data_IF_501097347262
#
_entry.id   IF_501097347262
#
_cell.length_a   1.000
_cell.length_b   1.000
_cell.length_c   1.000
_cell.angle_alpha   90.00
_cell.angle_beta   90.00
_cell.angle_gamma   90.00
#
_symmetry.space_group_name_H-M   'P 1'
#
loop_
_entity.id
_entity.type
_entity.pdbx_description
1 polymer ?
#
# COMPACT_ATOMS: atom_id res chain seq x y z
N UNK A 1 26.51 -0.70 -13.09
CA UNK A 1 25.75 -0.83 -12.16
C UNK A 1 25.21 -0.82 -11.41
N UNK A 2 25.88 0.05 -10.02
CA UNK A 2 24.55 0.87 -9.21
C UNK A 2 23.58 1.68 -9.66
N UNK A 3 24.08 2.68 -10.79
CA UNK A 3 22.98 3.44 -11.61
C UNK A 3 22.05 2.74 -12.48
N UNK A 4 22.22 1.43 -12.60
CA UNK A 4 21.99 0.43 -13.58
C UNK A 4 20.65 -0.02 -12.52
N UNK A 5 21.11 -0.38 -11.62
CA UNK A 5 20.02 -1.08 -10.47
C UNK A 5 18.85 0.03 -10.00
N UNK A 6 19.69 1.09 -9.30
CA UNK A 6 18.58 2.23 -9.15
C UNK A 6 17.19 2.43 -10.49
N UNK A 7 18.13 2.61 -11.48
CA UNK A 7 17.42 2.91 -12.42
C UNK A 7 16.39 1.61 -12.83
N UNK A 8 16.65 0.18 -12.74
CA UNK A 8 15.55 -0.53 -12.47
C UNK A 8 14.55 -0.45 -11.47
N UNK A 9 14.87 0.21 -10.37
CA UNK A 9 14.22 0.28 -8.98
C UNK A 9 13.39 1.27 -9.34
N UNK A 10 13.83 2.40 -10.01
CA UNK A 10 12.81 3.77 -10.24
C UNK A 10 12.08 2.99 -10.99
N UNK A 11 12.55 2.69 -12.11
CA UNK A 11 11.31 2.04 -13.15
C UNK A 11 10.42 1.05 -12.54
N UNK A 12 10.65 0.15 -11.71
CA UNK A 12 10.15 -0.84 -10.83
C UNK A 12 9.01 0.09 -10.17
N UNK A 13 9.00 1.58 -9.32
CA UNK A 13 8.48 1.92 -8.01
C UNK A 13 7.87 3.07 -8.84
N UNK A 14 8.11 3.68 -9.61
CA UNK A 14 7.54 4.52 -10.59
C UNK A 14 6.28 4.24 -11.55
N UNK A 15 7.24 3.59 -12.89
CA UNK A 15 6.49 2.68 -13.19
C UNK A 15 5.55 2.00 -13.31
N UNK A 16 5.07 1.28 -12.23
CA UNK A 16 4.42 0.32 -11.26
C UNK A 16 3.11 1.40 -10.87
N UNK A 17 3.38 2.52 -10.91
CA UNK A 17 2.63 3.15 -10.34
C UNK A 17 1.75 4.89 -11.19
N UNK A 18 2.39 5.09 -12.61
CA UNK A 18 2.34 6.05 -13.55
C UNK A 18 2.41 5.44 -14.45
N UNK A 19 1.29 5.77 -15.36
CA UNK A 19 1.09 5.69 -16.57
C UNK A 19 1.75 5.93 -17.59
N UNK A 20 2.17 7.05 -18.28
CA UNK A 20 2.59 8.21 -19.04
C UNK A 20 4.16 8.34 -18.73
N UNK A 21 4.92 7.38 -18.26
CA UNK A 21 6.24 7.35 -17.76
C UNK A 21 7.17 7.11 -19.28
N UNK A 22 8.16 8.13 -19.80
CA UNK A 22 8.82 7.73 -20.78
C UNK A 22 10.33 7.37 -20.50
N UNK A 23 10.30 5.99 -20.12
CA UNK A 23 11.04 5.07 -19.26
C UNK A 23 12.62 5.28 -20.08
N UNK A 24 12.65 5.91 -21.09
CA UNK A 24 14.20 6.41 -21.78
C UNK A 24 14.84 7.69 -21.29
N UNK A 25 13.76 8.37 -20.88
CA UNK A 25 14.34 9.99 -20.50
C UNK A 25 14.56 9.35 -18.88
N UNK A 26 13.63 8.38 -18.26
CA UNK A 26 14.13 8.65 -16.97
C UNK A 26 15.60 7.72 -16.92
N UNK A 27 15.54 6.79 -17.76
CA UNK A 27 17.03 6.14 -16.82
C UNK A 27 18.32 6.63 -17.40
N UNK A 28 18.10 7.89 -18.02
CA UNK A 28 19.08 8.97 -18.52
C UNK A 28 19.43 9.80 -17.41
N UNK A 29 18.10 10.76 -16.63
CA UNK A 29 18.37 11.59 -16.07
C UNK A 29 18.60 10.98 -14.65
N UNK A 30 18.18 9.57 -14.23
CA UNK A 30 19.14 8.84 -12.99
C UNK A 30 20.28 8.57 -13.33
N UNK A 31 21.16 8.70 -14.31
CA UNK A 31 22.36 8.20 -14.90
C UNK A 31 22.92 9.83 -14.16
N UNK A 32 22.84 10.67 -14.85
CA UNK A 32 22.78 12.32 -14.81
C UNK A 32 22.88 12.89 -13.17
N UNK A 33 22.18 11.94 -12.46
CA UNK A 33 21.72 12.47 -11.03
C UNK A 33 20.87 13.50 -10.87
N UNK A 34 20.00 13.98 -11.59
CA UNK A 34 18.51 14.39 -11.52
C UNK A 34 18.09 14.17 -11.95
N UNK A 35 16.74 13.42 -11.62
CA UNK A 35 15.63 12.88 -12.18
C UNK A 35 14.30 13.78 -12.00
N UNK A 36 13.60 14.63 -13.00
CA UNK A 36 12.70 15.41 -12.83
C UNK A 36 11.20 14.73 -13.90
N UNK A 37 10.57 14.14 -13.33
CA UNK A 37 9.47 13.94 -13.54
C UNK A 37 8.13 14.78 -13.11
N UNK A 38 7.62 15.09 -14.53
CA UNK A 38 6.45 16.03 -14.52
C UNK A 38 4.78 15.80 -14.88
N UNK A 39 3.98 16.23 -14.57
CA UNK A 39 2.24 16.16 -14.89
C UNK A 39 1.89 14.19 -15.24
N UNK A 40 2.41 13.72 -13.80
CA UNK A 40 2.20 12.54 -13.57
C UNK A 40 0.39 11.71 -13.39
N UNK A 41 0.21 10.94 -14.43
CA UNK A 41 -0.90 10.42 -14.11
C UNK A 41 -0.67 8.82 -13.55
N UNK A 42 -1.31 8.73 -12.71
CA UNK A 42 -1.26 7.80 -11.50
C UNK A 42 -2.38 6.79 -12.00
N UNK A 43 -1.61 5.04 -12.13
CA UNK A 43 -2.66 4.38 -12.22
C UNK A 43 -3.54 4.03 -10.87
N UNK A 44 -5.00 4.03 -11.40
CA UNK A 44 -5.70 3.78 -10.30
C UNK A 44 -5.67 2.37 -9.45
N UNK A 45 -5.57 0.90 -10.84
CA UNK A 45 -5.05 -0.07 -10.08
C UNK A 45 -3.73 -0.63 -9.08
N UNK A 46 -3.16 0.60 -9.65
CA UNK A 46 -2.04 0.24 -8.93
C UNK A 46 -1.76 0.61 -7.62
N UNK A 47 -2.46 1.80 -7.20
CA UNK A 47 -2.65 2.79 -5.97
C UNK A 47 -3.61 1.86 -5.27
N UNK A 48 -4.12 0.85 -5.87
CA UNK A 48 -5.51 0.21 -5.00
C UNK A 48 -4.85 -0.97 -4.37
N UNK A 49 -4.29 -1.36 -5.25
CA UNK A 49 -3.36 -2.75 -5.26
C UNK A 49 -1.99 -2.65 -4.16
N UNK A 50 -1.45 -1.33 -4.11
CA UNK A 50 -0.92 -0.97 -2.78
C UNK A 50 -1.69 -0.23 -1.86
N UNK A 51 -2.71 0.25 -1.50
CA UNK A 51 -3.16 0.62 -0.19
C UNK A 51 -3.66 -1.01 0.18
N UNK A 52 -4.50 -1.85 -0.86
CA UNK A 52 -4.91 -3.01 -0.37
C UNK A 52 -3.62 -3.78 0.24
N UNK A 53 -2.54 -4.28 -0.27
CA UNK A 53 -1.37 -4.42 0.20
C UNK A 53 -0.95 -4.36 1.77
N UNK A 54 -0.83 -2.79 1.98
CA UNK A 54 -0.25 -1.78 3.35
C UNK A 54 -1.42 -2.27 4.25
N UNK A 55 -2.74 -2.02 4.06
CA UNK A 55 -3.82 -2.45 5.13
C UNK A 55 -4.25 -3.64 5.02
N UNK A 56 -3.51 -4.78 4.24
CA UNK A 56 -4.27 -6.82 4.61
C UNK A 56 -5.58 -6.51 4.04
N UNK A 57 -6.51 -5.84 3.90
CA UNK A 57 -7.45 -6.15 3.16
C UNK A 57 -8.10 -4.94 2.11
N UNK A 58 -8.82 -5.23 0.91
CA UNK A 58 -9.62 -4.56 -0.15
C UNK A 58 -10.54 -3.56 1.22
N UNK A 59 -10.20 -2.30 0.24
CA UNK A 59 -11.24 -1.25 0.92
C UNK A 59 -12.45 -1.24 0.53
N UNK A 60 -13.45 -0.38 1.15
CA UNK A 60 -14.41 0.08 0.49
C UNK A 60 -15.14 1.50 -0.84
N UNK A 61 -13.69 1.84 -0.88
CA UNK A 61 -13.35 2.47 -2.11
C UNK A 61 -12.61 2.08 -2.80
N UNK A 62 -12.81 2.51 -4.57
CA UNK A 62 -12.04 2.41 -5.46
C UNK A 62 -11.05 3.77 -5.80
N UNK A 63 -10.21 3.67 -6.56
CA UNK A 63 -9.50 5.47 -7.17
C UNK A 63 -9.80 5.14 -8.57
N UNK A 64 -10.51 6.52 -8.39
CA UNK A 64 -11.74 7.44 -9.74
C UNK A 64 -10.20 7.70 -10.75
N UNK A 65 -9.22 8.42 -10.33
CA UNK A 65 -8.19 9.17 -10.57
C UNK A 65 -7.23 9.61 -10.12
N UNK A 66 -5.93 9.33 -10.29
CA UNK A 66 -4.78 9.99 -8.97
C UNK A 66 -3.55 10.61 -10.11
N UNK A 67 -3.17 11.89 -9.74
CA UNK A 67 -2.54 13.01 -10.24
C UNK A 67 -1.20 13.41 -9.35
N UNK A 68 -0.09 13.63 -9.93
CA UNK A 68 1.22 14.45 -9.16
C UNK A 68 1.62 15.19 -9.86
N UNK A 69 1.89 16.21 -10.10
CA UNK A 69 2.64 17.40 -10.44
C UNK A 69 3.85 16.97 -10.80
N UNK A 70 5.14 16.96 -10.04
CA UNK A 70 6.19 16.23 -10.05
C UNK A 70 6.74 14.90 -9.07
N UNK A 71 8.01 14.45 -9.55
CA UNK A 71 8.77 14.19 -8.59
C UNK A 71 9.82 14.31 -9.10
N UNK A 72 10.59 14.72 -8.06
CA UNK A 72 12.28 15.27 -8.37
C UNK A 72 12.93 14.19 -7.43
N UNK A 73 14.08 13.53 -7.89
CA UNK A 73 15.35 13.13 -7.17
C UNK A 73 16.42 13.35 -7.58
N UNK A 74 17.07 14.01 -6.62
CA UNK A 74 18.59 14.71 -7.12
C UNK A 74 19.83 13.45 -5.96
N UNK A 75 20.66 13.24 -6.83
CA UNK A 75 21.73 11.94 -6.01
C UNK A 75 23.22 12.25 -6.81
N UNK A 76 23.66 13.03 -5.98
CA UNK A 76 24.97 13.80 -6.22
C UNK A 76 26.06 12.62 -6.47
N UNK A 77 26.47 11.95 -7.77
CA UNK A 77 27.05 10.83 -7.99
C UNK A 77 27.87 11.42 -8.20
N UNK A 78 28.80 12.47 -8.62
CA UNK A 78 30.16 13.23 -8.70
C UNK A 78 30.65 13.37 -7.18
N UNK A 79 29.98 13.29 -6.16
CA UNK A 79 30.75 13.57 -4.93
C UNK A 79 29.66 13.01 -3.78
N UNK A 80 29.53 11.98 -3.82
CA UNK A 80 28.66 11.26 -2.85
C UNK A 80 29.38 11.29 -1.26
N UNK A 81 30.42 11.65 -1.11
CA UNK A 81 31.14 11.49 -0.13
C UNK A 81 31.58 13.04 0.30
N UNK A 82 31.02 14.05 -0.19
CA UNK A 82 31.97 15.30 0.14
C UNK A 82 30.82 16.61 0.15
N UNK A 83 29.65 16.20 1.22
CA UNK A 83 28.81 17.27 1.33
C UNK A 83 27.82 17.57 0.22
N UNK A 84 27.26 16.65 -0.06
CA UNK A 84 26.26 17.23 -1.15
C UNK A 84 25.23 15.89 -1.05
N UNK A 85 23.52 16.63 -0.17
CA UNK A 85 22.65 15.62 0.20
C UNK A 85 21.81 14.77 -0.67
N UNK A 86 21.64 13.21 -0.48
CA UNK A 86 20.35 13.07 -1.49
C UNK A 86 19.08 13.72 -1.55
N UNK A 87 18.34 14.37 -2.23
CA UNK A 87 16.99 14.51 -1.99
C UNK A 87 15.71 14.03 -2.63
N UNK A 88 14.77 13.75 -2.05
CA UNK A 88 13.45 13.38 -3.09
C UNK A 88 12.75 14.43 -2.74
N UNK A 89 11.79 15.08 -3.52
CA UNK A 89 10.42 15.96 -3.41
C UNK A 89 9.28 14.98 -4.58
N UNK A 90 8.26 15.55 -3.68
CA UNK A 90 7.10 14.87 -4.52
C UNK A 90 6.05 16.33 -4.29
N UNK A 91 5.38 16.50 -5.42
CA UNK A 91 4.66 17.73 -5.19
C UNK A 91 3.34 17.53 -5.61
N UNK A 92 2.10 18.07 -5.10
CA UNK A 92 1.07 18.05 -5.62
C UNK A 92 0.27 16.75 -5.98
N UNK A 93 0.24 15.85 -4.84
CA UNK A 93 -0.27 14.23 -5.39
C UNK A 93 -1.92 14.95 -4.70
N UNK A 94 -2.70 14.51 -5.69
CA UNK A 94 -4.17 14.46 -5.78
C UNK A 94 -4.96 13.49 -6.12
N UNK A 95 -5.81 12.93 -5.80
CA UNK A 95 -6.32 11.26 -5.89
C UNK A 95 -7.92 11.73 -5.49
N UNK A 96 -8.19 11.16 -6.41
CA UNK A 96 -10.24 11.16 -6.09
C UNK A 96 -10.82 9.68 -5.92
N UNK A 97 -11.20 9.40 -4.54
CA UNK A 97 -11.59 8.04 -4.49
C UNK A 97 -13.41 7.86 -4.57
N UNK A 98 -13.69 6.89 -4.88
CA UNK A 98 -15.06 6.75 -4.99
C UNK A 98 -15.72 5.39 -4.38
N UNK A 99 -16.84 5.12 -3.71
CA UNK A 99 -17.39 3.80 -3.25
C UNK A 99 -16.73 2.67 -4.54
N UNK A 100 -16.31 1.62 -4.03
CA UNK A 100 -16.56 0.41 -4.44
C UNK A 100 -18.01 0.29 -5.29
N UNK A 101 -18.30 0.11 -6.56
CA UNK A 101 -19.22 -0.70 -7.14
C UNK A 101 -19.37 -1.51 -7.03
N UNK A 102 -21.01 -2.03 -6.26
CA UNK A 102 -21.30 -3.58 -6.07
C UNK A 102 -21.71 -4.37 -7.18
N UNK A 103 -21.98 -3.90 -8.49
CA UNK A 103 -22.41 -4.52 -9.26
C UNK A 103 -21.51 -5.20 -10.69
N UNK A 104 -20.15 -4.18 -9.97
CA UNK A 104 -19.38 -5.47 -11.33
C UNK A 104 -18.08 -6.04 -10.70
N UNK A 105 -18.76 -7.54 -10.55
CA UNK A 105 -17.74 -8.50 -10.26
C UNK A 105 -17.02 -9.19 -11.74
N UNK A 106 -15.63 -8.78 -11.24
CA UNK A 106 -14.44 -9.14 -11.90
C UNK A 106 -13.68 -10.38 -11.40
N UNK A 107 -14.02 -11.48 -11.64
CA UNK A 107 -13.35 -12.59 -10.63
C UNK A 107 -12.14 -13.12 -11.05
N UNK A 108 -11.35 -12.68 -12.15
CA UNK A 108 -9.46 -12.54 -11.88
C UNK A 108 -9.49 -11.65 -11.50
N UNK A 109 -9.67 -10.29 -11.56
CA UNK A 109 -9.44 -9.12 -10.36
C UNK A 109 -9.20 -9.53 -9.00
N UNK A 110 -10.66 -10.03 -8.33
CA UNK A 110 -10.66 -10.34 -7.05
C UNK A 110 -10.07 -11.71 -7.07
N UNK A 111 -9.44 -12.76 -7.78
CA UNK A 111 -8.42 -13.70 -7.63
C UNK A 111 -7.09 -13.40 -7.52
N UNK A 112 -6.46 -11.99 -8.64
CA UNK A 112 -5.13 -11.80 -8.48
C UNK A 112 -4.85 -10.95 -7.20
N UNK A 113 -5.87 -10.15 -6.86
CA UNK A 113 -5.76 -9.16 -5.37
C UNK A 113 -5.72 -10.66 -4.05
N UNK A 114 -6.50 -11.50 -3.84
CA UNK A 114 -6.43 -12.49 -3.12
C UNK A 114 -5.13 -13.39 -3.51
N UNK A 115 -4.61 -13.92 -4.29
CA UNK A 115 -3.05 -13.97 -4.27
C UNK A 115 -1.85 -13.70 -4.06
N UNK A 116 -2.21 -12.08 -4.51
CA UNK A 116 -1.28 -10.96 -3.98
C UNK A 116 -1.19 -11.21 -2.16
N UNK A 117 -2.49 -10.80 -1.89
CA UNK A 117 -2.53 -10.65 -0.37
C UNK A 117 -1.79 -11.50 0.20
N UNK A 118 -1.99 -12.98 -0.46
CA UNK A 118 -1.58 -14.11 0.47
C UNK A 118 -0.06 -14.15 0.51
N UNK A 119 -0.07 -14.33 -0.98
CA UNK A 119 1.90 -14.29 -1.10
C UNK A 119 1.86 -12.99 -0.07
N UNK A 120 2.01 -12.24 0.08
CA UNK A 120 2.48 -10.90 1.19
C UNK A 120 2.30 -11.42 2.27
N UNK A 121 1.46 -12.26 2.91
CA UNK A 121 1.02 -13.01 4.07
C UNK A 121 2.37 -13.63 4.43
N UNK A 122 2.43 -14.43 3.19
CA UNK A 122 3.24 -15.90 3.43
C UNK A 122 4.65 -15.07 3.64
N UNK A 123 5.30 -14.19 2.98
CA UNK A 123 6.54 -13.61 2.94
C UNK A 123 6.64 -12.96 4.60
N UNK A 124 5.76 -12.11 4.89
CA UNK A 124 5.42 -11.78 6.25
C UNK A 124 5.61 -12.40 7.34
N UNK A 125 5.12 -14.03 7.58
CA UNK A 125 5.18 -15.11 8.50
C UNK A 125 6.49 -15.97 8.00
N UNK A 126 6.64 -15.96 7.17
CA UNK A 126 8.16 -16.83 6.67
C UNK A 126 9.70 -16.91 7.34
N UNK A 127 9.84 -17.82 8.68
CA UNK A 127 10.99 -16.94 9.17
C UNK A 127 12.07 -16.90 8.34
N UNK A 128 11.90 -17.39 7.37
CA UNK A 128 13.37 -17.52 6.81
C UNK A 128 13.92 -16.01 5.61
N UNK A 129 12.66 -15.46 5.65
CA UNK A 129 12.93 -13.73 4.98
C UNK A 129 13.80 -13.05 6.25
N UNK A 130 13.53 -13.07 7.25
CA UNK A 130 14.14 -12.45 8.39
C UNK A 130 15.81 -13.06 8.14
N UNK A 131 15.99 -14.15 7.74
CA UNK A 131 17.38 -15.03 7.76
C UNK A 131 18.11 -14.58 6.30
N UNK A 132 17.04 -14.47 5.36
CA UNK A 132 17.67 -14.31 3.67
C UNK A 132 17.66 -12.61 3.77
N UNK A 133 17.09 -11.83 4.20
CA UNK A 133 17.74 -10.38 4.27
C UNK A 133 18.86 -10.44 5.29
N UNK A 134 19.36 -10.84 6.17
CA UNK A 134 20.45 -11.04 6.87
C UNK A 134 21.44 -11.63 6.21
N UNK A 135 21.46 -12.86 5.38
CA UNK A 135 22.13 -13.63 4.67
C UNK A 135 22.53 -13.30 2.77
N UNK A 136 21.68 -12.07 2.59
CA UNK A 136 21.85 -11.71 1.34
C UNK A 136 22.58 -10.56 0.93
N UNK A 137 22.40 -9.78 2.23
CA UNK A 137 23.23 -8.91 2.39
C UNK A 137 25.06 -9.06 2.54
N UNK A 138 24.90 -10.97 2.98
CA UNK A 138 26.49 -11.31 2.67
C UNK A 138 27.27 -11.34 1.65
N UNK A 139 26.22 -11.39 0.30
CA UNK A 139 26.67 -12.26 -0.70
C UNK A 139 27.50 -10.82 -1.65
N UNK A 140 27.20 -9.87 -1.59
CA UNK A 140 28.00 -8.79 -2.84
C UNK A 140 29.06 -7.68 -1.99
N UNK A 141 30.08 -7.56 -2.11
CA UNK A 141 30.89 -6.84 -1.07
C UNK A 141 30.96 -5.21 -1.35
N UNK A 142 30.68 -5.07 0.07
CA UNK A 142 31.20 -3.65 0.49
C UNK A 142 30.71 -2.55 -0.01
N UNK A 143 30.60 -1.84 -0.90
CA UNK A 143 30.70 -0.71 -1.98
C UNK A 143 29.32 -0.43 -2.42
N UNK A 144 28.44 -1.47 -2.91
CA UNK A 144 26.96 -0.88 -3.21
C UNK A 144 26.23 -1.05 -1.89
N UNK A 145 26.36 -1.78 -0.84
CA UNK A 145 25.34 -1.61 0.60
C UNK A 145 25.74 0.03 1.34
N UNK A 146 27.67 0.34 0.59
CA UNK A 146 27.80 1.36 1.41
C UNK A 146 26.97 2.62 1.01
N UNK A 147 26.93 2.50 -0.48
CA UNK A 147 26.64 3.41 -1.40
C UNK A 147 24.78 3.31 -1.08
N UNK A 148 24.14 2.30 -0.93
CA UNK A 148 22.71 2.23 -0.75
C UNK A 148 22.43 2.99 0.64
N UNK A 149 23.16 2.28 1.36
CA UNK A 149 23.22 2.70 2.97
C UNK A 149 23.44 4.08 3.12
N UNK A 150 24.27 4.93 2.39
CA UNK A 150 24.60 6.57 2.65
C UNK A 150 23.27 6.84 1.58
N UNK A 151 22.75 6.81 0.69
CA UNK A 151 21.28 7.04 0.35
C UNK A 151 20.50 7.55 1.15
N UNK A 152 20.24 6.20 1.86
CA UNK A 152 19.21 5.74 2.96
C UNK A 152 19.08 6.60 4.41
N UNK A 153 20.62 6.92 4.72
CA UNK A 153 20.83 7.33 5.54
C UNK A 153 20.83 9.03 5.24
N UNK A 154 21.35 9.06 4.38
CA UNK A 154 21.08 11.06 3.77
C UNK A 154 19.73 11.32 2.73
N UNK A 155 19.29 10.16 2.91
CA UNK A 155 18.14 10.62 1.53
C UNK A 155 16.92 11.71 2.60
N UNK A 156 16.59 12.91 1.78
CA UNK A 156 15.98 13.76 2.57
C UNK A 156 14.80 13.73 1.58
N UNK A 157 13.37 14.09 2.07
CA UNK A 157 11.76 13.64 2.05
C UNK A 157 11.35 15.01 1.76
N UNK A 158 11.10 15.53 0.80
CA UNK A 158 9.82 16.86 0.83
C UNK A 158 8.64 16.16 0.09
N UNK A 159 7.51 15.77 0.93
CA UNK A 159 6.19 16.30 0.07
C UNK A 159 5.24 16.98 0.66
N UNK A 160 4.83 17.45 -0.67
CA UNK A 160 3.86 18.89 -0.02
C UNK A 160 2.78 18.90 -1.35
N UNK A 161 2.17 20.13 -0.81
CA UNK A 161 0.59 19.83 -1.37
C UNK A 161 -0.68 18.55 -2.07
N UNK A 162 -0.46 17.46 -0.66
CA UNK A 162 -1.23 16.37 -0.78
C UNK A 162 -2.69 16.81 -0.65
N UNK A 163 -4.00 16.29 -1.41
CA UNK A 163 -5.28 16.19 -1.08
C UNK A 163 -5.67 14.93 -1.88
N UNK A 164 -6.46 13.83 -0.93
CA UNK A 164 -7.32 12.36 -1.08
C UNK A 164 -8.24 13.20 -0.35
N UNK A 165 -9.20 12.97 -1.75
CA UNK A 165 -10.68 13.05 -1.32
C UNK A 165 -11.81 11.98 -1.93
N UNK A 166 -12.53 11.50 -0.93
CA UNK A 166 -13.83 10.24 -1.16
C UNK A 166 -14.77 11.16 -1.52
N UNK A 167 -15.56 10.71 -2.73
CA UNK A 167 -16.81 10.98 -2.76
C UNK A 167 -18.16 10.27 -3.27
N UNK A 168 -18.84 10.01 -2.14
CA UNK A 168 -19.78 8.52 -2.18
C UNK A 168 -21.67 9.18 -2.16
N UNK A 169 -21.77 8.54 -3.25
CA UNK A 169 -23.32 8.95 -4.09
C UNK A 169 -23.74 7.46 -3.59
N UNK A 170 -23.11 6.24 -3.03
CA UNK A 170 -24.03 5.12 -3.14
C UNK A 170 -24.39 4.31 -1.71
N UNK A 171 -23.43 4.58 -0.72
CA UNK A 171 -23.80 4.08 0.75
C UNK A 171 -24.96 4.98 1.29
N UNK A 172 -25.80 5.98 0.68
CA UNK A 172 -26.57 6.91 1.42
C UNK A 172 -27.36 7.62 0.29
N UNK A 173 -28.16 6.57 -0.68
CA UNK A 173 -28.42 7.21 -1.44
C UNK A 173 -29.83 8.19 -1.63
N UNK A 174 -29.13 9.24 -2.37
CA UNK A 174 -29.99 10.39 -1.89
C UNK A 174 -29.63 11.86 -1.32
N UNK A 175 -28.53 11.50 -0.59
CA UNK A 175 -27.71 12.24 0.32
C UNK A 175 -26.26 11.72 0.15
N UNK A 176 -25.40 12.49 -1.01
CA UNK A 176 -24.11 12.18 -1.57
C UNK A 176 -23.35 13.43 -0.11
N UNK A 177 -21.85 12.58 0.10
CA UNK A 177 -21.23 13.22 1.09
C UNK A 177 -19.66 13.00 0.80
N UNK A 178 -19.01 13.67 1.02
CA UNK A 178 -17.33 13.99 0.90
C UNK A 178 -16.61 13.89 2.13
N UNK A 179 -15.69 13.28 2.10
CA UNK A 179 -14.42 13.25 2.90
C UNK A 179 -13.14 13.57 2.27
N UNK A 180 -12.56 14.09 3.07
CA UNK A 180 -10.67 14.17 2.83
C UNK A 180 -10.01 14.34 3.50
N UNK A 181 -8.32 14.22 3.36
CA UNK A 181 -7.19 14.45 3.60
C UNK A 181 -6.74 15.44 3.13
N UNK A 182 -5.87 16.48 3.87
CA UNK A 182 -4.89 17.47 3.40
C UNK A 182 -4.05 17.54 3.76
N UNK A 183 -2.58 17.25 3.39
CA UNK A 183 -1.33 17.72 3.62
C UNK A 183 -0.44 18.99 3.30
N UNK A 184 -0.13 19.50 4.07
CA UNK A 184 0.44 20.94 3.63
C UNK A 184 1.87 20.83 2.84
N UNK A 185 2.52 19.62 4.19
CA UNK A 185 3.74 19.04 3.63
C UNK A 185 4.62 18.23 4.49
N UNK A 186 5.10 17.23 4.41
CA UNK A 186 5.57 16.43 4.80
C UNK A 186 7.43 16.60 4.74
N UNK A 187 8.38 16.56 5.90
CA UNK A 187 9.67 17.14 5.34
C UNK A 187 10.31 15.87 6.66
N UNK A 188 11.17 14.64 5.80
CA UNK A 188 12.26 14.44 6.81
C UNK A 188 13.56 14.53 6.35
N UNK A 189 14.57 15.00 7.43
CA UNK A 189 15.83 15.25 7.04
C UNK A 189 16.46 14.07 8.27
N UNK A 190 17.40 14.43 7.36
CA UNK A 190 18.75 13.77 8.71
C UNK A 190 19.90 14.39 10.08
N UNK A 191 19.74 14.32 10.94
CA UNK A 191 20.06 15.50 12.01
C UNK A 191 20.94 14.42 12.66
N UNK A 192 21.78 15.42 13.60
CA UNK A 192 22.84 14.98 14.75
C UNK A 192 22.09 14.48 16.01
N UNK A 193 22.99 14.06 16.95
CA UNK A 193 22.28 13.77 18.43
C UNK A 193 21.58 15.30 18.86
N UNK A 194 21.75 16.51 18.59
CA UNK A 194 21.21 18.18 18.95
C UNK A 194 19.94 18.20 17.95
N UNK A 195 19.55 17.29 17.39
CA UNK A 195 18.23 17.75 16.14
C UNK A 195 18.47 18.38 15.10
N UNK A 196 20.52 19.01 14.84
CA UNK A 196 20.60 20.04 13.53
C UNK A 196 21.01 19.02 12.60
N UNK A 197 20.30 19.57 11.26
CA UNK A 197 20.67 19.09 10.03
C UNK A 197 22.18 19.15 9.76
N UNK A 198 22.14 17.79 9.70
CA UNK A 198 23.81 17.45 9.19
C UNK A 198 23.65 15.93 7.99
N UNK A 199 25.03 15.90 7.19
CA UNK A 199 25.17 14.68 6.88
C UNK A 199 26.03 13.81 8.05
N UNK A 200 25.41 12.34 7.40
CA UNK A 200 26.32 11.09 8.41
C UNK A 200 27.08 10.35 7.49
N UNK A 201 27.94 10.03 7.69
CA UNK A 201 28.48 8.50 7.13
C UNK A 201 28.31 7.37 7.09
N UNK A 202 27.84 6.77 5.96
CA UNK A 202 27.70 5.37 6.01
C UNK A 202 27.73 4.30 6.75
N UNK A 203 28.95 4.73 8.03
CA UNK A 203 29.27 3.77 9.06
C UNK A 203 28.43 3.92 10.26
N UNK A 204 27.83 4.91 10.32
CA UNK A 204 26.39 5.87 11.28
C UNK A 204 26.29 4.42 12.20
N UNK A 205 26.05 3.84 13.58
CA UNK A 205 25.66 3.20 13.81
C UNK A 205 24.26 3.55 14.70
N UNK A 206 23.58 4.94 14.72
CA UNK A 206 22.73 5.51 15.31
C UNK A 206 22.21 6.49 14.69
N UNK A 207 21.55 6.77 13.76
CA UNK A 207 20.65 7.54 12.90
C UNK A 207 19.74 7.69 13.58
N UNK A 208 19.93 9.60 13.61
CA UNK A 208 18.66 10.63 13.57
C UNK A 208 18.27 11.04 12.71
N UNK A 209 16.44 11.04 12.54
CA UNK A 209 15.90 11.80 11.85
C UNK A 209 15.02 12.43 12.15
N UNK A 210 14.90 13.82 11.78
CA UNK A 210 13.59 14.77 12.29
C UNK A 210 12.49 14.77 10.81
N UNK A 211 11.39 14.42 11.69
CA UNK A 211 10.38 14.51 10.58
C UNK A 211 9.27 15.80 11.29
N UNK A 212 9.01 16.45 9.85
CA UNK A 212 8.12 17.37 10.44
C UNK A 212 6.35 17.40 9.50
N UNK A 213 5.72 17.78 9.95
CA UNK A 213 4.21 17.51 9.08
C UNK A 213 3.83 19.03 9.21
N UNK A 214 3.32 19.87 8.22
CA UNK A 214 2.28 20.66 8.24
C UNK A 214 1.36 20.74 7.62
N UNK A 215 0.26 21.65 8.18
CA UNK A 215 -1.22 21.76 7.92
C UNK A 215 -1.81 20.10 7.82
N UNK A 216 -1.55 19.23 8.22
CA UNK A 216 -2.34 17.81 7.96
C UNK A 216 -3.94 18.33 8.54
N UNK A 217 -4.68 18.01 7.66
CA UNK A 217 -6.10 18.37 7.94
C UNK A 217 -7.05 17.08 8.08
N UNK A 218 -8.11 16.69 8.28
CA UNK A 218 -9.38 15.39 7.95
C UNK A 218 -10.87 16.46 8.01
N UNK A 219 -11.20 16.53 6.64
CA UNK A 219 -12.39 16.77 7.01
C UNK A 219 -13.81 15.76 6.25
N UNK A 220 -15.24 15.90 6.66
CA UNK A 220 -16.22 15.39 6.07
C UNK A 220 -17.61 16.61 5.99
N UNK A 221 -17.52 16.54 4.86
CA UNK A 221 -18.72 16.93 4.18
C UNK A 221 -20.13 16.57 4.22
N UNK A 222 -21.11 16.13 5.05
CA UNK A 222 -21.99 15.36 5.46
C UNK A 222 -23.00 15.66 4.12
N UNK A 223 -22.77 16.40 3.47
CA UNK A 223 -23.76 16.49 2.33
C UNK A 223 -23.11 17.63 1.51
N UNK A 224 -23.43 17.37 0.47
CA UNK A 224 -22.28 17.79 -0.55
C UNK A 224 -23.72 17.93 -2.35
N UNK A 225 -23.51 18.89 -3.17
CA UNK A 225 -24.73 18.87 -3.73
C UNK A 225 -23.99 18.41 -4.75
N UNK A 226 -25.21 17.33 -5.91
CA UNK A 226 -24.38 17.23 -7.30
C UNK A 226 -23.58 17.98 -8.17
N UNK A 227 -23.52 19.41 -8.09
CA UNK A 227 -22.66 20.58 -8.87
C UNK A 227 -21.44 20.41 -8.03
N UNK A 228 -21.64 20.09 -6.79
CA UNK A 228 -20.03 20.26 -6.12
C UNK A 228 -19.00 18.80 -6.04
N UNK A 229 -19.58 18.10 -6.96
CA UNK A 229 -18.87 16.61 -6.73
C UNK A 229 -17.95 16.71 -7.79
N UNK A 230 -16.82 16.63 -7.58
CA UNK A 230 -15.52 16.73 -8.13
C UNK A 230 -15.59 15.19 -9.22
N UNK A 231 -16.43 14.25 -8.83
CA UNK A 231 -17.12 12.96 -9.83
C UNK A 231 -17.05 13.00 -10.73
N UNK A 232 -17.84 14.38 -11.36
CA UNK A 232 -18.80 14.29 -12.59
C UNK A 232 -17.90 13.71 -13.62
N UNK A 233 -18.10 12.75 -14.65
CA UNK A 233 -17.34 12.59 -16.29
C UNK A 233 -16.63 13.39 -16.79
N UNK A 234 -17.70 14.58 -16.97
CA UNK A 234 -17.45 15.68 -17.62
C UNK A 234 -15.98 16.37 -17.09
N UNK A 235 -16.00 17.09 -15.67
CA UNK A 235 -14.89 17.25 -15.42
C UNK A 235 -13.80 16.27 -14.80
N UNK A 236 -13.79 14.71 -15.24
CA UNK A 236 -12.98 14.19 -15.07
C UNK A 236 -12.29 14.12 -15.94
N UNK A 237 -12.69 13.71 -17.11
CA UNK A 237 -12.27 14.03 -18.55
C UNK A 237 -11.98 15.21 -19.13
N UNK A 238 -11.95 16.18 -18.61
CA UNK A 238 -11.47 17.08 -19.40
C UNK A 238 -10.00 17.41 -18.20
N UNK A 239 -9.36 16.63 -17.31
CA UNK A 239 -8.72 17.16 -16.57
C UNK A 239 -8.98 18.22 -15.44
N UNK A 240 -10.38 19.08 -15.41
CA UNK A 240 -10.12 19.81 -14.19
C UNK A 240 -10.59 19.28 -13.13
N UNK A 241 -10.81 18.61 -12.45
CA UNK A 241 -10.60 18.12 -11.10
C UNK A 241 -9.39 18.50 -10.73
N UNK A 242 -8.03 17.97 -11.18
CA UNK A 242 -6.93 18.22 -10.62
C UNK A 242 -6.80 19.50 -10.03
N UNK A 243 -7.20 20.72 -10.91
CA UNK A 243 -7.21 22.32 -10.49
C UNK A 243 -7.95 22.50 -9.24
N UNK A 244 -9.27 21.62 -9.27
CA UNK A 244 -10.10 21.92 -7.94
C UNK A 244 -9.34 21.39 -6.87
N UNK A 245 -8.73 20.32 -7.14
CA UNK A 245 -8.07 19.84 -5.72
C UNK A 245 -7.17 20.72 -5.39
N UNK A 246 -5.98 20.51 -6.22
CA UNK A 246 -5.12 21.72 -6.05
C UNK A 246 -5.43 22.93 -5.50
N UNK A 247 -6.05 24.08 -5.55
CA UNK A 247 -7.02 25.20 -5.34
C UNK A 247 -7.47 24.73 -3.97
N UNK A 248 -8.13 23.71 -3.62
CA UNK A 248 -8.91 23.25 -2.34
C UNK A 248 -8.06 23.20 -1.37
N UNK A 249 -6.57 23.11 -1.32
CA UNK A 249 -5.69 23.14 -0.36
C UNK A 249 -4.97 24.15 0.29
N UNK A 250 -5.32 24.94 -0.52
CA UNK A 250 -5.49 26.85 0.13
C UNK A 250 -7.04 26.94 0.56
N UNK A 251 -7.92 27.33 -0.49
CA UNK A 251 -9.18 27.77 -0.17
C UNK A 251 -9.82 27.47 0.45
N UNK A 252 -9.38 25.93 1.10
CA UNK A 252 -10.13 24.96 2.16
C UNK A 252 -11.47 24.63 1.03
N UNK A 253 -12.11 24.59 0.04
CA UNK A 253 -13.46 24.61 -0.20
C UNK A 253 -13.09 23.97 -1.73
N UNK A 254 -14.18 23.58 -2.11
CA UNK A 254 -14.35 23.18 -3.53
C UNK A 254 -15.95 23.54 -4.14
N UNK A 255 -15.71 24.56 -5.06
CA UNK A 255 -16.36 25.35 -5.94
C UNK A 255 -17.31 26.35 -4.86
N UNK A 256 -18.44 26.04 -4.15
CA UNK A 256 -19.02 26.60 -3.39
C UNK A 256 -19.14 26.02 -1.96
N UNK A 257 -18.87 24.87 -1.77
CA UNK A 257 -18.80 24.03 -0.43
C UNK A 257 -17.43 24.09 -0.02
N UNK A 258 -17.76 24.45 1.54
CA UNK A 258 -16.70 24.45 2.32
C UNK A 258 -16.50 23.49 3.19
N UNK A 259 -14.59 22.99 3.44
CA UNK A 259 -14.91 21.87 4.07
C UNK A 259 -14.88 22.03 5.28
N UNK A 260 -16.06 20.97 5.97
CA UNK A 260 -16.35 20.98 7.63
C UNK A 260 -15.20 19.85 8.08
N UNK A 261 -14.38 20.45 8.92
CA UNK A 261 -12.87 20.06 9.77
C UNK A 261 -13.81 18.43 10.24
N UNK A 262 -13.14 17.87 10.58
CA UNK A 262 -13.22 16.91 11.56
C UNK A 262 -12.35 16.41 12.76
N UNK A 263 -10.60 17.35 11.98
CA UNK A 263 -9.75 17.45 12.69
C UNK A 263 -8.90 18.51 11.65
N UNK A 264 -8.89 19.33 13.11
CA UNK A 264 -8.56 20.78 12.36
C UNK A 264 -6.61 20.37 12.00
N UNK A 265 -6.37 21.69 11.13
CA UNK A 265 -5.07 21.55 10.64
C UNK A 265 -3.93 21.81 11.47
N UNK A 266 -3.36 20.68 11.79
CA UNK A 266 -2.23 21.02 12.91
C UNK A 266 -0.90 20.62 12.76
N UNK A 267 0.37 21.15 12.68
CA UNK A 267 1.79 20.37 12.76
C UNK A 267 2.18 19.99 13.46
N UNK A 268 3.16 18.80 13.56
CA UNK A 268 3.75 18.07 14.64
C UNK A 268 5.04 17.59 14.30
N UNK A 269 6.06 17.75 15.09
CA UNK A 269 6.95 17.11 14.46
C UNK A 269 7.90 15.61 15.05
N UNK A 270 8.18 15.25 14.62
CA UNK A 270 8.70 13.63 14.70
C UNK A 270 9.88 13.28 14.95
N UNK A 271 10.85 13.10 16.07
CA UNK A 271 12.59 12.85 15.99
C UNK A 271 12.66 11.29 16.52
N UNK A 272 13.17 10.96 15.48
CA UNK A 272 13.31 9.60 15.47
C UNK A 272 14.93 9.11 15.16
N UNK A 273 14.81 7.83 15.99
CA UNK A 273 16.30 7.05 16.46
C UNK A 273 16.24 6.28 16.14
N UNK A 274 16.96 5.31 15.38
CA UNK A 274 17.37 4.50 14.46
C UNK A 274 18.69 3.95 15.12
N UNK A 275 18.23 2.93 15.56
CA UNK A 275 19.68 2.01 15.79
C UNK A 275 20.13 1.13 15.48
N UNK A 276 21.21 0.95 14.71
CA UNK A 276 21.37 -0.04 13.79
C UNK A 276 22.74 -0.58 14.31
N UNK A 277 22.19 -1.32 15.42
CA UNK A 277 23.43 -1.75 16.48
C UNK A 277 22.42 -3.53 16.63
N UNK A 278 22.93 -4.33 16.53
CA UNK A 278 22.60 -5.65 17.04
C UNK A 278 22.86 -6.36 18.28
N UNK A 279 21.73 -5.84 19.15
CA UNK A 279 22.07 -5.32 20.22
C UNK A 279 20.42 -5.49 21.30
N UNK A 280 20.16 -6.68 21.73
CA UNK A 280 18.52 -6.88 22.10
C UNK A 280 18.48 -5.54 23.14
N UNK A 281 19.64 -5.29 24.02
CA UNK A 281 19.37 -4.73 25.33
C UNK A 281 18.59 -2.75 25.06
N UNK A 282 19.01 -2.31 23.59
CA UNK A 282 18.59 -1.28 22.58
C UNK A 282 17.30 -1.02 21.70
N UNK A 283 16.27 -0.51 22.29
CA UNK A 283 15.30 -0.51 20.73
C UNK A 283 15.70 -0.17 20.05
N UNK A 284 15.66 -1.08 18.68
CA UNK A 284 15.79 -0.61 17.14
C UNK A 284 15.38 0.80 16.93
N UNK A 285 13.70 0.90 17.06
CA UNK A 285 13.68 2.60 16.55
C UNK A 285 13.17 2.78 18.13
N UNK A 286 13.49 4.75 18.17
CA UNK A 286 12.98 5.27 19.11
C UNK A 286 12.08 6.37 18.46
N UNK A 287 10.86 6.66 18.74
CA UNK A 287 10.20 7.94 18.17
C UNK A 287 9.61 8.63 18.92
N UNK A 288 10.34 10.39 19.24
CA UNK A 288 9.65 11.32 19.84
C UNK A 288 8.47 11.96 19.24
N UNK A 289 7.33 11.93 19.62
CA UNK A 289 6.66 13.20 18.77
C UNK A 289 6.00 14.51 19.72
N UNK A 290 6.07 15.42 19.30
CA UNK A 290 5.50 16.61 19.40
C UNK A 290 4.95 16.75 18.85
N UNK A 291 3.53 17.32 19.30
CA UNK A 291 2.36 18.14 18.55
C UNK A 291 1.92 19.52 18.86
N UNK A 292 1.88 20.31 18.43
CA UNK A 292 1.69 21.89 19.07
C UNK A 292 0.46 21.64 19.68
N UNK A 293 -1.12 21.56 18.86
CA UNK A 293 -2.49 21.88 19.14
C UNK A 293 -2.89 20.95 17.46
N UNK A 294 -3.81 20.02 18.30
CA UNK A 294 -4.57 19.52 17.66
C UNK A 294 -6.01 18.77 17.88
N UNK A 295 -7.22 19.69 17.33
CA UNK A 295 -8.04 19.00 17.83
C UNK A 295 -9.22 18.40 16.89
N UNK A 296 -9.85 17.63 17.25
CA UNK A 296 -10.46 16.52 16.77
C UNK A 296 -12.11 17.32 17.28
N UNK A 297 -13.06 17.44 16.04
CA UNK A 297 -14.46 17.89 16.55
C UNK A 297 -15.51 17.21 15.24
N UNK A 298 -16.14 16.54 15.74
CA UNK A 298 -17.17 16.21 14.92
C UNK A 298 -18.92 16.27 15.60
N UNK A 299 -19.37 16.80 14.45
CA UNK A 299 -20.73 17.39 14.26
C UNK A 299 -22.23 16.26 14.31
N UNK A 300 -23.09 16.23 15.00
CA UNK A 300 -23.90 15.16 14.92
C UNK A 300 -24.24 14.75 13.28
N UNK A 301 -23.93 15.60 12.36
CA UNK A 301 -24.51 15.58 10.62
C UNK A 301 -23.25 14.54 10.31
N UNK A 302 -22.15 14.68 10.86
CA UNK A 302 -20.79 14.18 10.47
C UNK A 302 -21.02 13.09 11.05
N UNK A 303 -21.19 12.42 12.24
CA UNK A 303 -21.22 11.41 13.02
C UNK A 303 -22.10 10.96 12.36
N UNK A 304 -23.16 10.83 12.25
CA UNK A 304 -24.64 9.75 11.54
C UNK A 304 -24.08 9.56 10.41
N UNK A 305 -23.70 10.39 8.79
CA UNK A 305 -22.95 9.85 8.20
C UNK A 305 -21.56 9.16 7.78
N UNK A 306 -20.77 9.53 8.93
CA UNK A 306 -19.49 8.27 8.72
C UNK A 306 -20.47 7.01 9.27
N UNK A 307 -21.07 6.98 10.68
CA UNK A 307 -21.99 5.64 10.76
C UNK A 307 -22.32 4.94 9.53
N UNK A 308 -22.99 5.41 8.82
CA UNK A 308 -23.56 4.80 7.66
C UNK A 308 -22.85 4.33 6.60
N UNK A 309 -21.55 4.91 6.69
CA UNK A 309 -20.37 4.68 5.54
C UNK A 309 -19.99 3.55 6.49
N UNK A 310 -19.46 3.59 7.30
CA UNK A 310 -18.94 2.24 8.24
C UNK A 310 -19.98 0.94 8.37
N UNK A 311 -21.64 1.74 8.27
CA UNK A 311 -22.10 -0.02 8.05
C UNK A 311 -22.17 -0.13 6.61
N UNK A 312 -21.76 0.49 5.48
CA UNK A 312 -21.81 0.46 4.29
C UNK A 312 -20.21 -0.52 3.70
N UNK A 313 -19.43 -0.06 4.68
CA UNK A 313 -18.29 -0.76 4.01
C UNK A 313 -18.05 -2.28 5.31
N UNK A 314 -18.71 -2.53 6.79
CA UNK A 314 -19.24 -3.55 7.01
C UNK A 314 -19.66 -4.75 5.85
N UNK A 315 -21.12 -4.04 5.41
CA UNK A 315 -22.07 -5.25 4.76
C UNK A 315 -20.96 -5.53 2.96
N UNK A 316 -20.03 -4.25 2.75
CA UNK A 316 -19.41 -4.59 1.41
C UNK A 316 -17.97 -5.92 1.93
N UNK A 317 -17.62 -5.72 3.16
CA UNK A 317 -16.72 -6.82 3.90
C UNK A 317 -17.43 -8.27 4.14
N UNK A 318 -18.66 -8.41 4.55
CA UNK A 318 -19.39 -9.53 4.18
C UNK A 318 -20.04 -9.80 2.70
N UNK A 319 -20.03 -8.52 1.80
CA UNK A 319 -20.83 -9.20 0.21
C UNK A 319 -19.65 -9.71 -0.06
N UNK A 320 -18.58 -9.59 0.32
CA UNK A 320 -17.09 -10.25 -0.74
C UNK A 320 -16.74 -11.26 -0.79
N UNK A 321 -17.28 -11.80 0.14
CA UNK A 321 -17.31 -13.24 0.30
C UNK A 321 -18.19 -14.47 -0.70
N UNK A 322 -19.33 -13.54 -0.57
CA UNK A 322 -20.56 -13.75 -1.60
C UNK A 322 -21.06 -13.13 -2.50
N UNK A 323 -20.03 -12.08 -3.76
CA UNK A 323 -20.34 -11.32 -4.30
C UNK A 323 -20.45 -12.87 -5.73
N UNK A 324 -19.37 -13.38 -6.03
CA UNK A 324 -19.35 -14.23 -6.94
C UNK A 324 -20.38 -15.30 -7.38
N UNK A 325 -21.18 -15.47 -5.95
CA UNK A 325 -22.83 -15.59 -6.41
C UNK A 325 -23.86 -15.02 -6.29
N UNK A 326 -23.65 -13.29 -6.71
CA UNK A 326 -24.56 -12.38 -6.39
C UNK A 326 -25.35 -12.42 -7.87
N UNK A 327 -27.06 -11.93 -8.25
CA UNK A 327 -27.20 -11.93 -9.49
C UNK A 327 -26.85 -10.60 -9.74
N UNK A 328 -26.84 -10.60 -10.88
CA UNK A 328 -27.09 -8.97 -11.74
C UNK A 328 -28.37 -8.26 -11.96
N UNK A 329 -29.49 -9.45 -11.39
CA UNK A 329 -31.08 -8.94 -12.16
C UNK A 329 -31.67 -8.66 -10.97
N UNK A 330 -32.52 -7.80 -10.60
CA UNK A 330 -33.18 -7.01 -9.80
C UNK A 330 -33.80 -8.44 -9.44
N UNK A 331 -34.38 -8.31 -7.42
CA UNK A 331 -34.79 -9.31 -7.46
C UNK A 331 -35.94 -9.56 -7.69
N UNK A 332 -36.75 -8.35 -8.08
CA UNK A 332 -38.61 -8.87 -8.67
C UNK A 332 -38.54 -9.25 -10.16
N UNK A 333 -37.06 -9.04 -10.99
CA UNK A 333 -37.02 -9.72 -11.86
C UNK A 333 -36.85 -11.49 -12.01
N UNK A 334 -36.22 -11.73 -11.00
CA UNK A 334 -35.46 -12.99 -10.80
C UNK A 334 -35.42 -13.58 -9.55
N UNK A 335 -36.79 -13.76 -8.70
CA UNK A 335 -36.57 -14.30 -7.34
C UNK A 335 -35.85 -15.63 -7.23
N UNK A 336 -35.90 -16.30 -7.96
CA UNK A 336 -35.67 -17.86 -8.06
C UNK A 336 -33.89 -17.82 -8.30
N UNK A 337 -32.66 -16.59 -8.75
CA UNK A 337 -31.85 -16.56 -8.51
C UNK A 337 -31.42 -16.01 -7.66
N UNK A 338 -31.95 -14.73 -6.74
CA UNK A 338 -31.65 -15.08 -5.83
C UNK A 338 -31.72 -15.67 -4.40
N UNK A 339 -32.89 -16.82 -4.70
CA UNK A 339 -33.21 -17.59 -3.65
C UNK A 339 -31.80 -18.74 -3.84
N UNK A 340 -31.48 -19.16 -5.01
CA UNK A 340 -29.90 -20.11 -5.38
C UNK A 340 -28.82 -19.06 -4.51
N UNK A 341 -28.50 -17.64 -4.99
CA UNK A 341 -27.70 -17.23 -4.38
C UNK A 341 -27.16 -17.59 -2.86
N UNK A 342 -28.71 -17.20 -2.06
CA UNK A 342 -28.20 -17.04 -1.01
C UNK A 342 -28.00 -18.36 -0.36
N UNK A 343 -28.95 -20.10 -1.00
CA UNK A 343 -28.44 -21.08 -0.81
C UNK A 343 -26.93 -21.35 -1.06
N UNK A 344 -26.59 -21.18 -2.02
CA UNK A 344 -25.00 -21.17 -2.71
C UNK A 344 -24.28 -20.60 -1.68
N UNK A 345 -24.14 -19.14 -1.06
CA UNK A 345 -23.31 -18.90 -0.03
C UNK A 345 -23.05 -19.70 1.14
N UNK A 346 -24.37 -20.30 1.99
CA UNK A 346 -24.37 -21.05 3.06
C UNK A 346 -23.55 -21.97 2.36
N UNK A 347 -24.29 -22.65 1.51
CA UNK A 347 -23.86 -23.99 1.32
C UNK A 347 -22.48 -24.25 1.03
N UNK A 348 -21.83 -23.49 0.29
CA UNK A 348 -20.06 -22.96 -0.24
C UNK A 348 -19.16 -23.10 0.72
N UNK A 349 -19.97 -21.86 1.59
CA UNK A 349 -18.68 -21.65 2.95
C UNK A 349 -18.57 -22.26 4.02
N UNK A 350 -20.45 -22.24 4.66
CA UNK A 350 -20.27 -23.43 5.74
C UNK A 350 -20.65 -24.76 5.79
N UNK A 351 -20.73 -25.71 4.95
CA UNK A 351 -21.35 -27.06 4.94
C UNK A 351 -20.37 -27.57 4.04
N UNK A 352 -20.22 -27.44 2.91
CA UNK A 352 -19.39 -28.25 1.28
C UNK A 352 -17.84 -28.02 2.09
N UNK A 353 -17.13 -27.11 2.80
CA UNK A 353 -15.44 -27.02 3.10
C UNK A 353 -15.74 -28.03 3.88
N UNK A 354 -16.39 -28.24 4.87
CA UNK A 354 -16.14 -29.47 6.23
C UNK A 354 -16.71 -30.72 5.87
N UNK A 355 -17.27 -30.74 4.50
CA UNK A 355 -18.10 -32.11 4.10
C UNK A 355 -16.39 -32.92 4.38
N UNK A 356 -16.69 -34.60 4.78
CA UNK A 356 -15.94 -35.24 5.00
C UNK A 356 -14.81 -35.67 3.62
N UNK A 357 -15.32 -36.34 2.58
CA UNK A 357 -15.03 -36.59 0.89
C UNK A 357 -13.70 -34.79 0.93
N UNK A 358 -14.38 -33.98 1.18
CA UNK A 358 -13.80 -32.25 0.98
C UNK A 358 -12.12 -32.44 2.34
N UNK A 359 -12.53 -33.26 3.28
CA UNK A 359 -11.39 -33.20 4.45
C UNK A 359 -10.42 -34.21 4.26
N UNK A 360 -11.11 -34.95 3.30
CA UNK A 360 -9.83 -36.40 3.04
C UNK A 360 -9.14 -36.08 1.78
N UNK A 361 -9.80 -35.18 0.65
CA UNK A 361 -9.13 -34.50 -0.63
C UNK A 361 -8.43 -33.59 -0.08
N UNK A 362 -8.57 -32.76 1.19
CA UNK A 362 -7.91 -32.01 1.58
C UNK A 362 -6.17 -32.00 2.63
N UNK A 363 -6.48 -33.59 3.32
CA UNK A 363 -5.15 -34.28 3.88
C UNK A 363 -4.55 -34.66 2.77
N UNK A 364 -5.15 -35.18 1.55
CA UNK A 364 -4.04 -35.49 0.81
C UNK A 364 -3.49 -34.52 0.15
N UNK A 365 -3.91 -33.69 -0.28
CA UNK A 365 -3.35 -31.93 -1.05
C UNK A 365 -2.27 -31.66 0.21
N UNK A 366 -2.54 -31.80 1.45
CA UNK A 366 -1.60 -31.19 2.35
C UNK A 366 -0.26 -32.21 2.24
N UNK A 367 -0.43 -33.47 2.26
CA UNK A 367 0.56 -34.52 1.93
C UNK A 367 1.26 -34.34 1.23
N UNK A 368 0.96 -34.31 -0.21
CA UNK A 368 1.68 -34.31 -1.61
C UNK A 368 2.36 -32.45 -1.41
N UNK A 369 1.46 -31.93 -0.96
CA UNK A 369 2.36 -30.15 -1.05
C UNK A 369 3.62 -29.98 0.33
N UNK A 370 3.40 -31.01 1.21
CA UNK A 370 4.86 -30.83 2.08
C UNK A 370 5.59 -31.69 1.53
N UNK A 371 5.57 -33.10 1.08
CA UNK A 371 6.62 -33.63 0.52
C UNK A 371 7.25 -32.73 -0.90
N UNK A 372 6.74 -32.19 -1.56
CA UNK A 372 7.10 -31.53 -2.93
C UNK A 372 8.03 -30.47 -2.58
N UNK A 373 7.67 -29.73 -1.08
CA UNK A 373 7.83 -28.64 -0.53
C UNK A 373 9.70 -29.29 0.63
N UNK A 374 9.64 -30.45 0.42
CA UNK A 374 10.53 -30.72 1.43
C UNK A 374 11.60 -31.58 -0.03
N UNK A 375 11.09 -31.92 -1.53
CA UNK A 375 11.44 -32.01 -2.23
C UNK A 375 12.62 -30.76 -3.18
N UNK A 376 11.94 -29.76 -2.72
CA UNK A 376 12.19 -28.41 -3.11
C UNK A 376 13.69 -28.10 -2.13
N UNK A 377 13.74 -27.81 -1.17
CA UNK A 377 14.75 -27.87 0.18
C UNK A 377 16.06 -28.76 -0.23
N UNK A 378 15.67 -29.98 -0.68
CA UNK A 378 16.34 -30.73 -1.07
C UNK A 378 17.71 -30.89 -2.72
N UNK A 379 16.63 -30.34 -3.63
CA UNK A 379 17.03 -29.99 -5.09
C UNK A 379 17.92 -28.25 -5.14
N UNK A 380 17.84 -28.24 -4.05
CA UNK A 380 18.60 -26.63 -3.95
C UNK A 380 18.11 -25.66 -5.12
N UNK A 381 16.34 -25.76 -4.64
CA UNK A 381 15.49 -24.68 -5.18
C UNK A 381 14.87 -24.72 -6.41
N UNK A 382 15.04 -26.00 -7.03
CA UNK A 382 14.62 -25.97 -8.61
C UNK A 382 13.38 -25.33 -9.00
N UNK A 383 13.78 -24.17 -10.03
CA UNK A 383 12.62 -23.42 -10.46
C UNK A 383 10.70 -24.23 -10.83
N UNK A 384 11.32 -25.47 -11.42
CA UNK A 384 10.51 -25.75 -11.85
C UNK A 384 9.50 -26.60 -10.82
N UNK A 385 10.07 -26.82 -9.31
CA UNK A 385 9.30 -28.06 -8.69
C UNK A 385 8.70 -26.16 -7.63
N UNK A 386 9.38 -25.10 -7.85
CA UNK A 386 8.69 -23.61 -7.46
C UNK A 386 7.39 -23.23 -8.33
N UNK A 387 7.59 -23.45 -9.36
CA UNK A 387 6.18 -23.35 -10.38
C UNK A 387 5.19 -24.26 -9.96
N UNK A 388 5.32 -25.38 -9.72
CA UNK A 388 4.62 -26.38 -8.77
C UNK A 388 3.93 -26.16 -7.62
N UNK A 389 4.34 -25.37 -6.82
CA UNK A 389 4.69 -24.94 -5.37
C UNK A 389 3.26 -23.64 -5.24
N UNK A 390 3.92 -23.21 -6.19
CA UNK A 390 3.33 -21.40 -6.51
C UNK A 390 1.63 -22.15 -6.62
N UNK A 391 1.55 -23.10 -8.18
CA UNK A 391 0.30 -23.46 -8.81
C UNK A 391 -0.50 -23.77 -7.78
N UNK A 392 -0.37 -24.70 -6.55
CA UNK A 392 -0.92 -26.08 -5.12
C UNK A 392 -0.89 -25.03 -4.30
N UNK A 393 -0.44 -23.55 -4.18
CA UNK A 393 -0.79 -22.45 -2.84
C UNK A 393 -1.78 -22.09 -3.78
N UNK A 394 -2.26 -21.80 -4.94
CA UNK A 394 -3.54 -21.21 -5.39
C UNK A 394 -4.77 -21.69 -4.86
N UNK A 395 -4.84 -22.74 -4.69
CA UNK A 395 -5.70 -23.61 -3.91
C UNK A 395 -6.26 -23.74 -2.20
N UNK A 396 -5.08 -23.99 -1.39
CA UNK A 396 -4.71 -24.11 -0.27
C UNK A 396 -4.46 -22.57 0.73
N UNK A 397 -5.05 -22.86 1.96
CA UNK A 397 -4.78 -21.73 3.03
C UNK A 397 -3.54 -21.22 3.26
N UNK A 398 -3.37 -20.17 3.86
CA UNK A 398 -2.22 -19.72 4.23
C UNK A 398 -1.38 -20.63 5.76
N UNK A 399 -2.76 -20.53 6.86
CA UNK A 399 -2.10 -21.52 7.43
C UNK A 399 -1.82 -22.85 7.62
N UNK A 400 -2.12 -23.61 5.96
CA UNK A 400 -1.91 -24.87 6.12
C UNK A 400 -0.62 -25.25 5.24
N UNK A 401 -0.24 -23.96 4.17
CA UNK A 401 1.14 -24.16 3.46
C UNK A 401 1.95 -23.67 4.57
N UNK A 402 1.75 -22.49 5.52
CA UNK A 402 2.93 -22.51 6.50
C UNK A 402 3.12 -23.91 7.90
N UNK A 403 1.89 -24.76 8.02
CA UNK A 403 2.68 -25.48 8.85
C UNK A 403 2.97 -26.90 8.20
N UNK A 404 2.66 -27.00 6.62
CA UNK A 404 3.18 -28.00 5.63
C UNK A 404 4.66 -27.30 5.30
N UNK A 405 4.97 -26.20 5.11
CA UNK A 405 6.36 -25.75 5.25
C UNK A 405 7.02 -26.20 6.39
N UNK A 406 6.62 -25.74 7.34
CA UNK A 406 7.17 -26.15 9.00
C UNK A 406 7.46 -27.74 8.71
N UNK A 407 6.56 -28.26 8.54
CA UNK A 407 6.74 -30.12 8.69
C UNK A 407 7.72 -30.16 7.59
N UNK A 408 7.41 -29.81 6.48
CA UNK A 408 8.87 -30.37 5.60
C UNK A 408 9.86 -29.93 5.99
N UNK A 409 10.10 -29.09 6.85
CA UNK A 409 11.53 -28.03 7.60
C UNK A 409 11.97 -29.31 8.30
N UNK A 410 11.43 -29.50 9.10
CA UNK A 410 11.51 -30.38 10.30
C UNK A 410 12.30 -31.85 9.71
N UNK A 411 11.43 -32.71 8.66
CA UNK A 411 11.56 -33.58 8.49
C UNK A 411 12.26 -33.81 7.14
N UNK A 412 13.42 -32.20 6.84
CA UNK A 412 14.27 -32.05 6.03
C UNK A 412 15.70 -32.32 6.53
N UNK A 413 15.46 -31.36 8.23
CA UNK A 413 16.21 -31.50 9.16
C UNK A 413 16.92 -32.84 9.80
N UNK A 414 16.04 -33.43 10.36
CA UNK A 414 16.21 -34.74 10.97
C UNK A 414 16.80 -35.92 9.94
N UNK A 415 16.80 -35.78 8.35
CA UNK A 415 17.15 -36.69 7.34
C UNK A 415 18.36 -36.36 7.13
N UNK A 416 18.26 -34.68 7.84
CA UNK A 416 20.03 -34.37 7.54
C UNK A 416 21.24 -34.22 8.72
N UNK A 417 20.53 -34.60 9.78
CA UNK A 417 21.04 -34.99 11.01
C UNK A 417 21.82 -37.05 11.19
N UNK A 418 21.05 -37.31 10.29
CA UNK A 418 21.36 -38.82 10.19
C UNK A 418 21.93 -38.72 8.97
N UNK A 419 22.29 -38.10 8.09
CA UNK A 419 23.87 -38.45 7.27
C UNK A 419 25.23 -37.74 7.51
#
# INVERSE_FOLDING_TARGET
MIKDRLVNLINEYVGGFVENINHDNLNYSVLEGKVELTDLVLKPSALEDALTLQLGKEQAFEVKVGHLDYIRLSIPWGNLFGGTEVRLELDGLYILLSPVSMDTYNKERVEEIEQKLKQAMLKALDPSVIQKVSKEAEKHPGLFEKIGKYILNNIQIKISNVHVRYEDIVSNPGKPFAAGGILGGLYVFTTNDRWEEVELDSSAKILHKLGRISDFSLYWNSRVSSSDLVGDTGLVQSGGWKNLLKQSIRSKMISADKFSPVLTPFSAEAKVILYNIDDYKMPKIYIKLSVQDAEARMSRSQYVSATQWLEFSKRLDVNRRYRKFRPTSSVKSSVKSWWRYAYESVLEHNIRPYSWPRIVQYKQEYEKYWKLYKKYLESDKDVNIKQRLEEWEKSMDVTNILKARAQAKVEFAEETEER
#
